data_IF_308363901745
#
_entry.id   IF_308363901745
#
_cell.length_a   1.000
_cell.length_b   1.000
_cell.length_c   1.000
_cell.angle_alpha   90.00
_cell.angle_beta   90.00
_cell.angle_gamma   90.00
#
_symmetry.space_group_name_H-M   'P 1'
#
loop_
_entity.id
_entity.type
_entity.pdbx_description
1 polymer ?
#
# COMPACT_ATOMS: atom_id res chain seq x y z
N UNK A 1 26.28 -8.20 -6.72
CA UNK A 1 24.88 -7.73 -7.23
C UNK A 1 24.53 -7.65 -5.39
N UNK A 2 23.93 -6.54 -5.18
CA UNK A 2 23.73 -6.14 -3.48
C UNK A 2 22.15 -6.43 -3.16
N UNK A 3 21.63 -6.46 -1.77
CA UNK A 3 20.47 -6.06 -1.28
C UNK A 3 19.52 -5.13 -1.86
N UNK A 4 18.42 -5.57 -2.13
CA UNK A 4 17.67 -3.66 -2.64
C UNK A 4 16.78 -3.36 -1.04
N UNK A 5 16.66 -4.24 -0.63
CA UNK A 5 15.80 -3.91 1.16
C UNK A 5 15.89 -4.86 1.71
N UNK A 6 15.47 -5.09 3.17
CA UNK A 6 15.29 -6.02 4.27
C UNK A 6 13.87 -6.10 4.19
N UNK A 7 12.79 -7.06 4.50
CA UNK A 7 12.00 -7.33 5.71
C UNK A 7 12.26 -7.46 6.64
N UNK A 8 11.43 -6.52 7.83
CA UNK A 8 11.87 -7.16 9.01
C UNK A 8 11.09 -7.54 9.57
N UNK A 9 10.66 -8.57 9.89
CA UNK A 9 9.33 -9.54 10.43
C UNK A 9 9.59 -8.83 12.26
N UNK A 10 8.24 -9.19 12.65
CA UNK A 10 7.76 -8.78 13.98
C UNK A 10 8.41 -7.16 14.38
N UNK A 11 8.19 -5.92 13.25
CA UNK A 11 8.72 -4.79 13.84
C UNK A 11 7.70 -4.12 14.87
N UNK A 12 8.46 -4.17 16.08
CA UNK A 12 7.82 -3.58 17.03
C UNK A 12 7.89 -2.01 17.71
N UNK A 13 9.39 -1.68 17.24
CA UNK A 13 9.85 -0.02 17.63
C UNK A 13 11.11 0.26 16.39
N UNK A 14 11.16 1.48 16.81
CA UNK A 14 12.26 2.27 15.86
C UNK A 14 14.02 1.37 16.26
N UNK A 15 14.09 1.02 17.32
CA UNK A 15 15.09 0.48 18.08
C UNK A 15 15.36 -1.28 17.47
N UNK A 16 14.23 -1.67 17.00
CA UNK A 16 14.41 -2.64 16.46
C UNK A 16 14.88 -2.53 15.27
N UNK A 17 14.56 -1.84 14.32
CA UNK A 17 14.80 -1.29 12.82
C UNK A 17 16.64 -0.97 12.98
N UNK A 18 16.72 0.01 14.20
CA UNK A 18 18.17 0.56 14.21
C UNK A 18 19.07 -0.94 14.64
N UNK A 19 18.77 -2.01 15.24
CA UNK A 19 19.45 -3.12 15.01
C UNK A 19 19.53 -4.01 13.89
N UNK A 20 18.98 -3.79 13.07
CA UNK A 20 19.01 -4.34 11.49
C UNK A 20 19.62 -3.64 10.85
N UNK A 21 19.53 -2.51 11.03
CA UNK A 21 20.29 -1.10 9.98
C UNK A 21 21.65 -1.25 10.12
N UNK A 22 22.06 -1.34 11.82
CA UNK A 22 23.47 -1.54 12.15
C UNK A 22 23.99 -2.61 11.85
N UNK A 23 23.62 -3.62 11.02
CA UNK A 23 23.61 -5.23 11.00
C UNK A 23 23.78 -5.44 9.55
N UNK A 24 22.94 -4.37 8.92
CA UNK A 24 23.08 -5.13 7.32
C UNK A 24 23.43 -3.86 6.98
N UNK A 25 24.32 -2.67 7.20
CA UNK A 25 24.72 -1.50 6.50
C UNK A 25 24.00 -0.21 6.44
N UNK A 26 24.43 0.88 7.04
CA UNK A 26 24.43 2.04 7.07
C UNK A 26 23.51 2.53 5.77
N UNK A 27 23.09 1.99 4.85
CA UNK A 27 22.32 2.75 3.69
C UNK A 27 21.30 1.25 3.08
N UNK A 28 20.97 0.25 3.91
CA UNK A 28 20.35 -0.56 3.37
C UNK A 28 19.00 -0.09 3.39
N UNK A 29 17.92 -0.30 2.63
CA UNK A 29 16.47 0.22 2.91
C UNK A 29 15.76 -0.95 3.56
N UNK A 30 15.07 -0.56 4.84
CA UNK A 30 14.03 -1.36 5.90
C UNK A 30 12.82 -1.71 5.32
N UNK A 31 12.01 -2.86 4.90
CA UNK A 31 10.17 -2.62 4.88
C UNK A 31 9.89 -3.43 6.58
N UNK A 32 9.41 -2.66 7.42
CA UNK A 32 8.66 -3.09 8.60
C UNK A 32 7.37 -4.12 8.64
N UNK A 33 7.45 -5.21 8.50
CA UNK A 33 6.31 -6.17 8.44
C UNK A 33 6.11 -5.73 10.11
N UNK A 34 4.54 -4.62 9.65
CA UNK A 34 3.58 -4.87 10.98
C UNK A 34 2.49 -5.85 11.41
N UNK A 35 2.88 -6.66 12.05
CA UNK A 35 2.46 -8.18 12.47
C UNK A 35 2.23 -8.56 13.98
N UNK A 36 1.77 -7.48 14.84
CA UNK A 36 1.68 -7.59 16.08
C UNK A 36 0.73 -6.47 16.54
N UNK A 37 0.44 -6.66 17.51
CA UNK A 37 -0.42 -5.66 18.84
C UNK A 37 0.54 -4.36 18.67
N UNK A 38 1.83 -4.87 19.30
CA UNK A 38 3.03 -3.91 20.06
C UNK A 38 3.23 -3.13 18.67
N UNK A 39 3.87 -3.26 17.40
CA UNK A 39 3.86 -3.36 16.07
C UNK A 39 3.04 -2.18 15.57
N UNK A 40 1.95 -2.52 15.89
CA UNK A 40 0.77 -1.59 15.21
C UNK A 40 0.27 -0.24 16.05
N UNK A 41 1.05 -0.76 17.52
CA UNK A 41 0.69 0.21 18.55
C UNK A 41 2.03 1.70 18.38
N UNK A 42 2.84 0.59 18.04
CA UNK A 42 4.32 1.59 17.51
C UNK A 42 4.10 1.91 16.33
N UNK A 43 3.43 2.08 15.30
CA UNK A 43 3.51 2.54 13.79
C UNK A 43 3.96 3.47 13.67
N UNK A 44 4.13 4.77 13.84
CA UNK A 44 3.71 6.09 13.91
C UNK A 44 5.83 5.92 14.01
N UNK A 45 6.40 5.25 15.02
CA UNK A 45 7.32 5.36 15.08
C UNK A 45 8.16 4.68 14.45
N UNK A 46 7.54 3.60 13.85
CA UNK A 46 8.56 2.26 12.97
C UNK A 46 8.23 3.08 11.58
N UNK A 47 7.25 3.97 11.33
CA UNK A 47 7.16 4.35 10.09
C UNK A 47 8.07 6.26 9.65
N UNK A 48 8.30 6.33 10.75
CA UNK A 48 9.28 6.84 11.03
C UNK A 48 11.19 7.24 11.19
N UNK A 49 11.42 6.21 11.44
CA UNK A 49 12.00 5.17 11.68
C UNK A 49 13.10 5.71 10.29
N UNK A 50 14.81 5.80 10.60
CA UNK A 50 15.57 5.85 9.92
C UNK A 50 15.67 4.58 8.29
N UNK A 51 16.12 4.66 7.05
CA UNK A 51 15.82 3.72 6.06
C UNK A 51 14.30 3.08 5.50
N UNK A 52 13.20 3.53 6.49
CA UNK A 52 12.00 2.61 6.50
C UNK A 52 11.73 3.14 4.96
N UNK A 53 11.31 2.21 3.84
CA UNK A 53 11.34 2.46 2.87
C UNK A 53 9.74 2.73 2.62
N UNK A 54 9.58 1.40 2.91
CA UNK A 54 7.41 1.46 2.81
C UNK A 54 7.18 0.16 4.06
N UNK A 55 6.17 0.42 4.76
CA UNK A 55 5.78 -0.46 5.63
C UNK A 55 4.75 -1.37 4.67
N UNK A 56 4.49 -2.69 5.62
CA UNK A 56 4.26 -4.09 5.03
C UNK A 56 3.15 -4.65 6.19
N UNK A 57 2.16 -5.19 5.99
CA UNK A 57 1.47 -5.44 6.86
C UNK A 57 1.24 -7.11 7.01
N UNK A 58 1.36 -7.66 7.89
CA UNK A 58 1.70 -8.86 8.29
C UNK A 58 0.07 -9.70 8.76
N UNK A 59 -1.01 -9.30 8.28
CA UNK A 59 -2.22 -9.60 8.43
C UNK A 59 -2.75 -10.96 9.32
N UNK A 60 -1.80 -12.18 8.68
CA UNK A 60 -2.38 -13.73 9.63
C UNK A 60 -1.56 -13.52 11.00
N UNK A 61 -0.68 -13.25 11.10
CA UNK A 61 0.48 -13.05 12.23
C UNK A 61 -0.18 -12.06 13.17
N UNK A 62 -0.74 -10.85 12.89
CA UNK A 62 -1.83 -10.02 13.58
C UNK A 62 -3.04 -10.71 14.06
N UNK A 63 -3.34 -11.32 13.04
CA UNK A 63 -4.45 -11.79 13.79
C UNK A 63 -4.51 -12.58 14.86
N UNK A 64 -3.54 -13.43 14.57
CA UNK A 64 -3.10 -14.86 15.90
C UNK A 64 -2.69 -13.91 17.35
N UNK A 65 -1.93 -12.78 17.08
CA UNK A 65 -1.84 -12.17 18.10
C UNK A 65 -2.75 -11.59 18.71
N UNK A 66 -3.93 -10.88 17.75
CA UNK A 66 -4.97 -10.22 18.76
C UNK A 66 -5.62 -11.21 19.11
N UNK A 67 -5.59 -12.52 19.18
CA UNK A 67 -6.92 -13.47 18.66
C UNK A 67 -8.15 -13.38 17.98
N UNK A 68 -7.94 -12.29 16.84
CA UNK A 68 -8.43 -11.54 16.07
C UNK A 68 -9.58 -13.41 14.58
N UNK A 69 -10.39 -13.43 14.73
CA UNK A 69 -10.97 -14.07 13.14
C UNK A 69 -11.48 -13.53 12.55
N UNK A 70 -11.60 -13.30 11.54
CA UNK A 70 -11.29 -12.37 10.32
C UNK A 70 -12.53 -13.32 9.48
N UNK A 71 -13.93 -12.38 9.08
CA UNK A 71 -14.66 -12.77 7.60
C UNK A 71 -13.85 -13.14 6.57
N UNK A 72 -14.72 -13.41 5.65
CA UNK A 72 -13.81 -13.80 4.29
C UNK A 72 -13.59 -12.44 3.60
N UNK A 73 -14.37 -11.70 4.08
CA UNK A 73 -14.10 -10.00 3.56
C UNK A 73 -13.02 -9.53 4.10
N UNK A 74 -12.82 -9.72 5.36
CA UNK A 74 -11.48 -9.68 6.40
C UNK A 74 -11.77 -7.62 6.82
N UNK A 75 -13.18 -7.20 6.61
CA UNK A 75 -13.79 -6.17 7.46
C UNK A 75 -13.21 -5.78 8.90
N UNK A 76 -12.59 -6.91 9.67
CA UNK A 76 -11.90 -6.57 11.19
C UNK A 76 -11.24 -5.49 10.81
N UNK A 77 -10.50 -6.02 9.77
CA UNK A 77 -8.88 -5.51 9.61
C UNK A 77 -9.13 -4.24 9.03
N UNK A 78 -9.89 -3.27 8.50
CA UNK A 78 -10.28 -2.46 7.66
C UNK A 78 -9.77 -0.89 8.41
N UNK A 79 -9.64 -1.06 9.78
CA UNK A 79 -8.92 -0.05 10.43
C UNK A 79 -7.75 -0.35 10.46
N UNK A 80 -6.98 -1.50 10.70
CA UNK A 80 -5.43 -1.80 10.56
C UNK A 80 -4.98 -1.24 9.57
N UNK A 81 -5.53 -1.33 7.87
CA UNK A 81 -5.53 -0.93 6.68
C UNK A 81 -5.17 0.13 6.56
N UNK A 82 -6.70 1.38 7.53
CA UNK A 82 -6.36 2.10 7.02
C UNK A 82 -4.96 3.15 8.27
N UNK A 83 -4.81 2.65 9.50
CA UNK A 83 -3.75 2.98 10.17
C UNK A 83 -2.38 2.85 9.67
N UNK A 84 -2.07 1.79 8.37
CA UNK A 84 -0.97 1.67 7.94
C UNK A 84 -0.80 2.65 6.81
N UNK A 85 -1.78 2.94 6.10
CA UNK A 85 -1.67 3.82 5.01
C UNK A 85 -1.73 5.54 5.77
N UNK A 86 -2.47 5.52 6.96
CA UNK A 86 -2.20 7.22 7.14
C UNK A 86 -0.76 7.32 7.59
N UNK A 87 0.20 6.41 8.64
CA UNK A 87 1.12 6.02 9.04
C UNK A 87 2.51 6.43 8.03
N UNK A 88 1.88 5.45 6.66
CA UNK A 88 3.09 5.91 5.45
C UNK A 88 2.98 7.51 4.35
N UNK A 89 1.51 7.68 4.84
CA UNK A 89 1.28 9.23 4.47
C UNK A 89 2.12 10.33 5.06
N UNK A 90 1.75 10.16 6.80
CA UNK A 90 2.75 11.01 8.11
C UNK A 90 3.74 10.86 7.67
N UNK A 91 4.69 9.55 7.67
CA UNK A 91 5.75 10.09 7.42
C UNK A 91 6.48 10.10 6.16
N UNK A 92 5.70 10.40 5.24
CA UNK A 92 6.12 10.82 4.03
C UNK A 92 6.60 9.14 2.67
N UNK A 93 6.30 8.26 3.60
CA UNK A 93 6.61 7.28 2.40
C UNK A 93 5.75 6.39 1.76
N UNK A 94 6.04 5.56 0.67
CA UNK A 94 4.95 5.23 -0.39
C UNK A 94 4.32 4.36 0.02
N UNK A 95 2.70 4.12 -0.50
CA UNK A 95 2.10 3.21 -0.30
C UNK A 95 2.21 2.27 0.50
N UNK A 96 1.63 1.44 1.43
CA UNK A 96 2.12 0.14 1.88
C UNK A 96 1.89 -0.79 1.19
N UNK A 97 2.46 -1.67 1.63
CA UNK A 97 2.12 -3.04 1.02
C UNK A 97 1.34 -4.00 1.43
N UNK A 98 0.04 -4.59 1.14
CA UNK A 98 -1.11 -5.32 1.94
C UNK A 98 0.00 -6.88 2.23
N UNK A 99 -1.08 -7.72 2.90
CA UNK A 99 -0.45 -8.98 3.31
C UNK A 99 -0.58 -9.82 2.18
N UNK A 100 -0.59 -11.45 2.62
CA UNK A 100 -0.86 -12.32 1.52
C UNK A 100 -2.39 -12.40 1.55
N UNK A 101 -2.60 -13.35 -0.28
CA UNK A 101 -3.45 -14.13 -0.13
C UNK A 101 -3.37 -15.57 0.25
N UNK A 102 -3.98 -16.34 1.05
CA UNK A 102 -3.48 -17.35 1.47
C UNK A 102 -3.96 -18.75 0.38
N UNK A 103 -5.10 -18.42 -0.53
CA UNK A 103 -5.32 -19.75 -1.66
C UNK A 103 -4.18 -18.99 -2.67
N UNK A 104 -3.70 -20.34 -3.23
CA UNK A 104 -2.32 -20.13 -4.43
C UNK A 104 -3.94 -20.52 -5.84
N UNK A 105 -4.60 -21.37 -5.53
CA UNK A 105 -5.77 -21.66 -6.60
C UNK A 105 -6.82 -21.14 -7.23
N UNK A 106 -7.40 -20.27 -5.66
CA UNK A 106 -8.49 -19.20 -6.18
C UNK A 106 -8.08 -18.21 -6.76
N UNK A 107 -7.51 -17.73 -8.23
CA UNK A 107 -6.83 -16.54 -8.21
C UNK A 107 -7.95 -15.60 -8.31
N UNK A 108 -9.48 -15.62 -8.61
CA UNK A 108 -10.26 -14.75 -8.38
C UNK A 108 -9.94 -14.27 -7.46
N UNK A 109 -10.07 -14.86 -6.34
CA UNK A 109 -9.96 -14.19 -4.84
C UNK A 109 -9.18 -13.61 -4.62
N UNK A 110 -7.87 -14.22 -5.20
CA UNK A 110 -6.05 -13.02 -5.14
C UNK A 110 -6.61 -11.66 -5.73
N UNK A 111 -6.99 -11.87 -6.91
CA UNK A 111 -7.81 -10.74 -7.49
C UNK A 111 -8.33 -9.39 -6.46
N UNK A 112 -9.62 -10.36 -6.39
CA UNK A 112 -10.39 -9.55 -5.13
C UNK A 112 -10.19 -9.23 -4.00
N UNK A 113 -8.88 -9.65 -3.32
CA UNK A 113 -8.33 -9.14 -1.99
C UNK A 113 -7.26 -8.38 -2.60
N UNK A 114 -6.78 -8.38 -3.50
CA UNK A 114 -5.72 -7.12 -4.03
C UNK A 114 -6.34 -5.74 -4.76
N UNK A 115 -7.42 -5.98 -4.92
CA UNK A 115 -8.33 -4.91 -5.45
C UNK A 115 -9.32 -4.38 -3.97
N UNK A 116 -9.96 -5.13 -2.90
CA UNK A 116 -9.62 -4.42 -1.56
C UNK A 116 -8.59 -3.74 -1.26
N UNK A 117 -7.43 -4.25 -1.49
CA UNK A 117 -5.87 -3.79 -1.20
C UNK A 117 -5.73 -2.07 -1.57
N UNK A 118 -6.08 -2.49 -2.75
CA UNK A 118 -6.23 -0.78 -3.46
C UNK A 118 -6.47 0.26 -3.56
N UNK A 119 -8.28 -0.29 -2.98
CA UNK A 119 -9.72 0.37 -2.35
C UNK A 119 -9.06 1.43 -0.79
N UNK A 120 -8.34 0.47 -0.04
CA UNK A 120 -7.89 0.93 0.70
C UNK A 120 -6.31 2.46 1.31
N UNK A 121 -5.98 2.15 -0.51
CA UNK A 121 -4.56 2.65 -0.28
C UNK A 121 -3.34 2.13 -0.57
N UNK A 122 -3.08 1.13 -0.95
CA UNK A 122 -2.31 0.10 -1.16
C UNK A 122 -1.81 0.09 -2.37
N UNK A 123 -0.42 -0.03 -2.18
CA UNK A 123 0.48 -0.19 -4.02
C UNK A 123 0.58 -1.42 -4.13
N UNK A 124 0.81 -2.35 -3.40
CA UNK A 124 1.23 -3.88 -3.70
C UNK A 124 0.62 -4.49 -2.51
N UNK A 125 0.71 -6.10 -2.80
CA UNK A 125 0.41 -7.14 -1.93
C UNK A 125 1.62 -7.94 -1.87
N UNK A 126 1.50 -8.64 -0.65
CA UNK A 126 2.51 -9.90 -0.62
C UNK A 126 1.94 -11.20 -1.17
N UNK A 127 3.15 -11.56 -2.16
CA UNK A 127 2.58 -12.74 -2.71
C UNK A 127 3.44 -13.88 -1.84
N UNK A 128 2.68 -15.12 -1.83
CA UNK A 128 3.15 -16.63 -1.22
C UNK A 128 3.52 -17.82 -2.33
N UNK A 129 2.98 -16.93 -3.87
CA UNK A 129 3.32 -18.37 -4.91
C UNK A 129 3.31 -17.37 -6.28
N UNK A 130 4.07 -17.87 -7.16
CA UNK A 130 4.01 -17.40 -8.45
C UNK A 130 2.88 -16.80 -9.25
N UNK A 131 1.45 -17.93 -8.77
CA UNK A 131 0.86 -17.88 -9.86
C UNK A 131 -0.08 -16.64 -9.22
N UNK A 132 -0.17 -16.02 -8.17
CA UNK A 132 -0.70 -14.79 -7.69
C UNK A 132 -0.45 -13.88 -8.17
N UNK A 133 0.70 -13.61 -8.66
CA UNK A 133 1.69 -12.40 -9.63
C UNK A 133 0.90 -11.63 -10.35
N UNK A 134 0.04 -12.44 -11.60
CA UNK A 134 -0.59 -11.61 -12.37
C UNK A 134 -2.09 -11.05 -11.75
N UNK A 135 -2.39 -11.78 -10.86
CA UNK A 135 -4.25 -11.16 -10.75
C UNK A 135 -3.41 -10.39 -9.69
N UNK A 136 -2.78 -10.05 -8.96
CA UNK A 136 -1.90 -8.71 -7.93
C UNK A 136 -1.74 -7.91 -9.08
N UNK A 137 -0.64 -7.75 -10.35
CA UNK A 137 -0.85 -6.77 -11.15
C UNK A 137 -1.92 -6.16 -11.74
N UNK A 138 -2.64 -7.21 -12.25
CA UNK A 138 -3.91 -6.95 -13.39
C UNK A 138 -4.60 -5.57 -11.77
N UNK A 139 -4.89 -6.49 -10.43
CA UNK A 139 -5.32 -5.46 -9.42
C UNK A 139 -4.60 -4.15 -9.19
N UNK A 140 -3.97 -3.83 -9.64
CA UNK A 140 -2.81 -2.49 -8.86
C UNK A 140 -2.75 -1.54 -10.13
N UNK A 141 -2.91 -2.47 -11.35
CA UNK A 141 -2.94 -1.62 -12.68
C UNK A 141 -4.45 -1.29 -13.13
N UNK A 142 -4.01 0.35 -13.27
CA UNK A 142 -5.07 1.29 -13.32
C UNK A 142 -5.88 1.08 -15.12
N UNK A 143 -7.03 0.81 -15.23
CA UNK A 143 -7.72 0.27 -16.18
C UNK A 143 -7.71 1.55 -17.57
N UNK A 144 -7.70 0.95 -18.78
CA UNK A 144 -8.02 1.61 -19.97
C UNK A 144 -8.56 2.66 -19.66
N UNK A 145 -10.45 3.01 -19.03
CA UNK A 145 -10.95 3.83 -18.44
C UNK A 145 -10.29 4.88 -17.91
N UNK A 146 -9.87 4.23 -16.86
CA UNK A 146 -9.08 5.16 -15.78
C UNK A 146 -8.15 6.14 -16.19
N UNK A 147 -7.35 5.43 -17.24
CA UNK A 147 -5.84 6.80 -17.98
C UNK A 147 -6.81 7.19 -18.91
N UNK A 148 -7.79 6.89 -19.97
CA UNK A 148 -8.40 7.63 -20.18
C UNK A 148 -9.48 8.69 -19.86
N UNK A 149 -10.07 8.31 -18.74
CA UNK A 149 -10.55 9.95 -18.15
C UNK A 149 -9.33 10.62 -17.44
N UNK A 150 -8.28 10.38 -17.04
CA UNK A 150 -6.98 11.17 -16.36
C UNK A 150 -6.85 12.06 -17.02
N UNK A 151 -6.10 11.53 -18.91
CA UNK A 151 -5.72 12.20 -19.71
C UNK A 151 -6.88 13.09 -20.02
N UNK A 152 -8.26 12.87 -19.96
CA UNK A 152 -9.16 13.69 -20.22
C UNK A 152 -9.03 14.76 -19.56
N UNK A 153 -8.98 14.71 -18.15
CA UNK A 153 -8.56 15.69 -16.68
C UNK A 153 -7.81 16.56 -16.99
N UNK A 154 -6.52 16.11 -17.35
CA UNK A 154 -5.20 16.85 -17.46
C UNK A 154 -5.09 17.68 -18.27
N UNK A 155 -5.94 17.38 -20.04
CA UNK A 155 -6.13 17.79 -20.89
C UNK A 155 -7.24 19.09 -20.90
N UNK A 156 -7.96 18.74 -20.27
CA UNK A 156 -9.22 20.05 -19.64
C UNK A 156 -8.12 21.02 -18.52
N UNK A 157 -7.89 20.37 -17.85
CA UNK A 157 -6.85 21.58 -16.81
C UNK A 157 -5.83 22.52 -17.42
N UNK A 158 -5.22 21.98 -18.79
CA UNK A 158 -4.38 22.45 -19.75
C UNK A 158 -5.02 23.98 -20.08
N UNK A 159 -6.23 23.21 -20.77
CA UNK A 159 -7.20 24.46 -21.84
C UNK A 159 -7.81 25.39 -20.61
N UNK A 160 -7.83 25.30 -19.34
CA UNK A 160 -8.76 25.66 -18.49
C UNK A 160 -8.00 26.72 -18.30
N UNK A 161 -6.71 27.28 -18.54
CA UNK A 161 -5.93 28.11 -17.56
C UNK A 161 -6.05 28.61 -16.51
N UNK A 162 -6.46 27.80 -15.08
CA UNK A 162 -6.36 28.02 -14.03
C UNK A 162 -7.99 28.58 -13.59
N UNK A 163 -8.59 28.20 -14.53
CA UNK A 163 -10.03 28.53 -14.44
C UNK A 163 -10.84 27.17 -13.86
N UNK A 164 -11.83 27.48 -12.86
CA UNK A 164 -12.95 26.19 -12.80
C UNK A 164 -13.64 25.43 -14.26
N UNK A 165 -13.33 24.37 -14.30
CA UNK A 165 -13.81 23.66 -15.23
C UNK A 165 -14.61 22.11 -15.15
N UNK A 166 -15.17 21.61 -15.91
CA UNK A 166 -16.12 20.14 -15.74
C UNK A 166 -15.08 19.23 -16.82
N UNK A 167 -15.31 17.93 -16.13
CA UNK A 167 -15.30 16.93 -16.99
C UNK A 167 -15.92 15.99 -16.61
N UNK A 168 -17.20 15.18 -17.86
CA UNK A 168 -17.50 14.34 -17.78
C UNK A 168 -19.65 14.62 -16.68
N UNK A 169 -19.43 16.00 -17.16
CA UNK A 169 -20.51 16.64 -15.93
C UNK A 169 -20.11 17.30 -14.70
N UNK A 170 -19.04 16.71 -13.97
CA UNK A 170 -18.61 16.73 -13.01
C UNK A 170 -17.47 17.62 -12.64
N UNK A 171 -17.54 19.26 -11.42
CA UNK A 171 -16.45 19.76 -11.95
C UNK A 171 -15.20 18.98 -11.28
N UNK A 172 -14.65 19.55 -11.31
CA UNK A 172 -12.61 18.83 -11.26
C UNK A 172 -11.94 20.00 -10.46
N UNK A 173 -11.82 19.84 -9.07
CA UNK A 173 -11.05 20.24 -8.17
C UNK A 173 -9.26 19.62 -8.20
N UNK A 174 -8.43 20.07 -7.22
CA UNK A 174 -7.09 19.90 -6.67
C UNK A 174 -6.95 18.22 -6.56
N UNK A 175 -8.01 17.71 -5.20
CA UNK A 175 -8.00 16.30 -5.50
C UNK A 175 -8.20 15.34 -6.64
N UNK A 176 -9.23 15.84 -7.47
CA UNK A 176 -9.98 15.20 -8.71
C UNK A 176 -8.54 15.19 -10.22
N UNK A 177 -7.39 16.42 -9.72
CA UNK A 177 -6.12 16.18 -10.81
C UNK A 177 -5.13 15.66 -9.87
N UNK A 178 -5.54 15.37 -8.33
CA UNK A 178 -3.90 14.80 -7.91
C UNK A 178 -4.73 13.04 -8.47
N UNK A 179 -5.43 12.91 -8.28
CA UNK A 179 -6.05 11.37 -8.57
C UNK A 179 -5.53 10.75 -9.87
N UNK A 180 -5.88 12.02 -10.94
CA UNK A 180 -6.19 11.36 -13.05
C UNK A 180 -4.17 11.63 -12.56
N UNK A 181 -3.43 12.49 -11.74
CA UNK A 181 -2.09 12.48 -12.09
C UNK A 181 -1.20 10.80 -11.74
N UNK A 182 -2.27 10.76 -10.23
CA UNK A 182 -1.22 9.38 -9.66
C UNK A 182 -2.42 8.25 -10.65
N UNK A 183 -2.92 8.09 -11.23
CA UNK A 183 -2.93 6.94 -12.18
C UNK A 183 -2.92 6.94 -13.28
N UNK A 184 -2.08 8.16 -13.94
CA UNK A 184 -1.24 8.43 -15.12
C UNK A 184 0.37 7.66 -14.45
N UNK A 185 0.44 7.92 -13.09
CA UNK A 185 1.96 7.41 -12.68
C UNK A 185 2.23 6.19 -12.42
N UNK A 186 1.21 5.30 -12.42
CA UNK A 186 1.29 3.58 -12.61
C UNK A 186 0.49 2.85 -13.70
N UNK A 187 0.76 3.32 -14.62
CA UNK A 187 0.16 3.15 -15.96
C UNK A 187 1.10 2.40 -16.57
#
# INVERSE_FOLDING_TARGET
EGLGAVMVPKAQSAADLARVSKAGGAQLPLIPLIETAQGLFALQDVAQAPQVLRLALGHLDLQADLGMVCGADEAELGSVRLNLVMASRLANLPPPIDGVSTSTQDLALVLSDAARSRRFGFFAKLCIHPAQLAPVREAFTPSAAQQDWAHRVLAAEAAAGGGAFSVDGKMVDPPVLKLARQILSQA
#
